data_IF_132040162742
#
_entry.id   IF_132040162742
#
_cell.length_a   1.000
_cell.length_b   1.000
_cell.length_c   1.000
_cell.angle_alpha   90.00
_cell.angle_beta   90.00
_cell.angle_gamma   90.00
#
_symmetry.space_group_name_H-M   'P 1'
#
loop_
_entity.id
_entity.type
_entity.pdbx_description
1 polymer ?
#
# COMPACT_ATOMS: atom_id res chain seq x y z
N UNK A 1 12.15 36.56 3.84
CA UNK A 1 11.35 35.62 3.27
C UNK A 1 12.56 35.08 2.55
N UNK A 2 13.49 35.89 2.14
CA UNK A 2 14.89 35.32 0.88
C UNK A 2 15.60 35.13 2.14
N UNK A 3 16.07 35.37 3.09
CA UNK A 3 16.90 35.00 4.03
C UNK A 3 16.50 33.28 4.55
N UNK A 4 15.13 33.12 5.61
CA UNK A 4 14.79 32.17 5.57
C UNK A 4 14.93 31.21 5.19
N UNK A 5 14.70 31.46 3.78
CA UNK A 5 14.78 30.15 2.18
C UNK A 5 16.08 30.18 2.64
N UNK A 6 17.36 30.85 2.30
CA UNK A 6 18.63 30.50 2.19
C UNK A 6 19.13 30.28 3.30
N UNK A 7 18.87 30.47 4.46
CA UNK A 7 19.21 29.52 5.75
C UNK A 7 18.17 28.32 6.35
N UNK A 8 17.31 28.40 5.69
CA UNK A 8 16.41 26.40 5.72
C UNK A 8 17.25 25.85 4.42
N UNK A 9 17.62 26.37 3.29
CA UNK A 9 18.13 25.69 2.42
C UNK A 9 19.77 25.16 2.49
N UNK A 10 20.37 26.11 3.56
CA UNK A 10 21.72 25.68 3.98
C UNK A 10 21.66 24.86 4.92
N UNK A 11 20.79 24.83 5.76
CA UNK A 11 20.14 23.82 6.85
C UNK A 11 20.15 22.55 6.54
N UNK A 12 19.46 22.37 5.33
CA UNK A 12 18.75 21.07 4.78
C UNK A 12 20.16 20.66 4.18
N UNK A 13 21.12 21.16 4.00
CA UNK A 13 22.51 20.84 3.59
C UNK A 13 23.24 19.83 4.99
N UNK A 14 23.06 20.40 5.65
CA UNK A 14 24.03 19.92 6.74
C UNK A 14 23.36 18.74 7.33
N UNK A 15 23.56 17.20 7.03
CA UNK A 15 23.13 16.09 7.01
C UNK A 15 23.67 14.94 6.70
N UNK A 16 23.85 13.65 7.30
CA UNK A 16 25.01 12.63 7.20
C UNK A 16 25.18 12.48 5.60
N UNK A 17 24.05 12.69 4.88
CA UNK A 17 24.06 12.40 3.18
C UNK A 17 24.24 13.83 2.51
N UNK A 18 25.10 14.67 3.08
CA UNK A 18 25.49 16.35 2.85
C UNK A 18 24.30 16.93 1.65
N UNK A 19 24.94 17.34 1.05
CA UNK A 19 24.53 18.29 -0.20
C UNK A 19 23.18 16.99 -0.96
N UNK A 20 23.86 15.90 -1.33
CA UNK A 20 23.27 14.60 -2.12
C UNK A 20 21.97 15.03 -2.31
N UNK A 21 21.43 14.57 -0.93
CA UNK A 21 19.89 14.71 -0.32
C UNK A 21 18.77 15.76 -1.52
N UNK A 22 19.53 16.46 -1.85
CA UNK A 22 18.60 17.61 -2.82
C UNK A 22 18.18 16.98 -4.11
N UNK A 23 18.76 15.87 -4.13
CA UNK A 23 18.75 14.77 -5.63
C UNK A 23 17.55 13.46 -4.98
N UNK A 24 17.59 12.83 -4.01
CA UNK A 24 16.98 11.96 -3.58
C UNK A 24 15.58 11.64 -4.09
N UNK A 25 14.73 12.88 -3.85
CA UNK A 25 13.33 13.17 -5.01
C UNK A 25 13.01 12.89 -6.23
N UNK A 26 14.32 13.25 -6.68
CA UNK A 26 14.67 12.78 -8.14
C UNK A 26 15.17 11.56 -8.76
N UNK A 27 15.85 10.70 -7.90
CA UNK A 27 16.06 9.51 -7.54
C UNK A 27 15.42 8.25 -7.57
N UNK A 28 13.89 8.64 -6.78
CA UNK A 28 12.97 8.17 -6.56
C UNK A 28 11.81 8.14 -7.57
N UNK A 29 11.59 9.59 -7.60
CA UNK A 29 10.79 9.71 -8.92
C UNK A 29 11.13 9.46 -10.28
N UNK A 30 12.21 9.08 -11.02
CA UNK A 30 12.94 8.95 -12.00
C UNK A 30 13.20 7.25 -11.63
N UNK A 31 13.32 6.42 -10.94
CA UNK A 31 13.39 4.88 -10.62
C UNK A 31 12.50 4.06 -11.04
N UNK A 32 12.91 3.90 -12.67
CA UNK A 32 11.72 2.44 -13.13
C UNK A 32 11.56 1.21 -12.34
N UNK A 33 12.94 1.25 -11.63
CA UNK A 33 12.46 -0.15 -10.93
C UNK A 33 11.72 0.00 -9.61
N UNK A 34 11.43 1.29 -8.59
CA UNK A 34 10.88 1.58 -7.96
C UNK A 34 9.51 1.75 -8.40
N UNK A 35 9.07 2.22 -9.70
CA UNK A 35 7.80 2.64 -10.48
C UNK A 35 7.10 0.84 -11.08
N UNK A 36 7.88 0.25 -11.64
CA UNK A 36 7.12 -1.51 -11.55
C UNK A 36 7.12 -2.04 -10.46
N UNK A 37 7.84 -1.90 -9.70
CA UNK A 37 7.61 -3.13 -8.44
C UNK A 37 6.55 -2.32 -7.55
N UNK A 38 6.52 -1.03 -7.12
CA UNK A 38 5.92 -0.37 -6.02
C UNK A 38 4.16 0.01 -7.00
N UNK A 39 3.06 -0.70 -6.19
CA UNK A 39 1.73 -0.75 -6.66
C UNK A 39 1.42 0.47 -6.56
N UNK A 40 1.61 1.78 -5.87
CA UNK A 40 1.37 3.00 -5.56
C UNK A 40 2.13 3.80 -6.63
N UNK A 41 3.19 3.66 -7.74
CA UNK A 41 3.46 3.96 -8.52
C UNK A 41 2.30 3.74 -10.36
N UNK A 42 1.75 2.75 -10.23
CA UNK A 42 0.56 2.35 -11.05
C UNK A 42 -0.06 3.09 -11.37
N UNK A 43 -0.92 2.86 -12.48
CA UNK A 43 -1.93 3.79 -12.73
C UNK A 43 -3.04 3.15 -11.95
N UNK A 44 -4.55 4.22 -11.66
CA UNK A 44 -5.59 3.54 -10.79
C UNK A 44 -5.96 2.73 -11.40
N UNK A 45 -6.64 1.52 -10.51
CA UNK A 45 -6.97 0.29 -10.93
C UNK A 45 -8.60 0.58 -10.33
N UNK A 46 -9.65 0.72 -11.18
CA UNK A 46 -10.91 0.77 -10.78
C UNK A 46 -11.81 -0.41 -10.83
N UNK A 47 -10.83 -1.51 -11.28
CA UNK A 47 -11.87 -3.21 -11.23
C UNK A 47 -12.21 -3.15 -9.62
N UNK A 48 -10.77 -3.28 -9.14
CA UNK A 48 -10.79 -3.18 -7.26
C UNK A 48 -11.95 -2.51 -6.70
N UNK A 49 -12.68 -1.52 -7.45
CA UNK A 49 -13.58 -0.74 -6.43
C UNK A 49 -13.34 0.49 -5.02
N UNK A 50 -11.95 -0.09 -4.69
CA UNK A 50 -11.54 0.50 -3.91
C UNK A 50 -11.57 1.91 -4.22
N UNK A 51 -10.92 2.59 -5.29
CA UNK A 51 -10.79 3.34 -6.22
C UNK A 51 -12.08 3.81 -7.00
N UNK A 52 -13.29 3.41 -6.44
CA UNK A 52 -14.30 3.91 -7.23
C UNK A 52 -15.01 5.03 -6.66
N UNK A 53 -14.67 6.01 -5.34
CA UNK A 53 -14.79 7.48 -5.13
C UNK A 53 -13.86 8.03 -5.88
N UNK A 54 -12.89 7.74 -6.06
CA UNK A 54 -11.86 8.77 -7.16
C UNK A 54 -12.58 8.65 -8.45
N UNK A 55 -13.18 7.46 -8.96
CA UNK A 55 -14.05 7.57 -10.21
C UNK A 55 -15.02 9.05 -10.45
N UNK A 56 -15.77 8.47 -9.21
CA UNK A 56 -16.65 9.06 -9.08
C UNK A 56 -16.90 10.91 -8.97
N UNK A 57 -15.69 10.96 -8.49
CA UNK A 57 -15.49 12.49 -7.89
C UNK A 57 -14.60 12.50 -9.65
N UNK A 58 -13.90 12.06 -10.07
CA UNK A 58 -13.53 12.15 -12.04
C UNK A 58 -14.28 12.96 -12.68
N UNK A 59 -15.49 11.59 -12.90
CA UNK A 59 -17.18 12.03 -13.72
C UNK A 59 -17.84 13.05 -13.27
N UNK A 60 -18.57 13.41 -11.91
CA UNK A 60 -18.76 14.36 -11.58
C UNK A 60 -17.96 15.47 -11.62
N UNK A 61 -16.96 15.79 -11.58
CA UNK A 61 -15.98 17.01 -11.86
C UNK A 61 -16.17 17.54 -13.22
N UNK A 62 -15.59 16.34 -14.38
CA UNK A 62 -15.74 16.20 -15.61
C UNK A 62 -17.22 16.90 -16.12
N UNK A 63 -18.44 16.22 -15.43
CA UNK A 63 -19.76 16.55 -15.80
C UNK A 63 -19.94 18.25 -15.33
N UNK A 64 -19.89 18.58 -14.11
CA UNK A 64 -20.18 20.00 -13.35
C UNK A 64 -18.97 20.85 -14.70
N UNK A 65 -18.00 20.87 -15.09
CA UNK A 65 -17.18 21.70 -15.79
C UNK A 65 -17.46 21.99 -17.39
N UNK A 66 -18.34 20.80 -17.83
CA UNK A 66 -18.93 20.49 -19.09
C UNK A 66 -20.07 21.11 -19.17
N UNK A 67 -20.74 21.38 -18.36
CA UNK A 67 -22.32 21.59 -17.71
C UNK A 67 -22.53 23.21 -17.93
N UNK A 68 -21.64 23.90 -16.82
CA UNK A 68 -21.53 25.35 -16.35
C UNK A 68 -20.75 26.12 -17.50
N UNK A 69 -19.40 25.11 -17.81
CA UNK A 69 -18.29 25.77 -18.31
C UNK A 69 -18.08 27.57 -18.08
N UNK A 70 -17.08 28.17 -18.23
CA UNK A 70 -16.84 29.38 -17.43
C UNK A 70 -15.67 29.52 -16.33
N UNK A 71 -14.65 28.01 -16.50
CA UNK A 71 -13.42 28.25 -16.25
C UNK A 71 -12.76 28.71 -16.60
N UNK A 72 -11.58 29.65 -16.14
CA UNK A 72 -10.50 30.21 -16.93
C UNK A 72 -9.26 29.21 -17.49
N UNK A 73 -8.31 29.12 -18.45
CA UNK A 73 -8.09 28.69 -19.14
C UNK A 73 -6.60 27.87 -17.74
N UNK A 74 -6.61 28.66 -17.32
CA UNK A 74 -5.76 28.26 -16.37
C UNK A 74 -6.20 27.70 -15.49
N UNK A 75 -7.41 27.42 -14.85
CA UNK A 75 -8.33 26.44 -13.73
C UNK A 75 -8.23 25.34 -14.49
N UNK A 76 -8.56 25.30 -15.69
CA UNK A 76 -8.83 23.83 -16.81
C UNK A 76 -7.39 23.16 -16.81
N UNK A 77 -6.61 24.01 -17.37
CA UNK A 77 -4.80 23.19 -17.54
C UNK A 77 -4.38 22.78 -16.01
N UNK A 78 -4.53 23.29 -15.26
CA UNK A 78 -4.64 22.93 -13.73
C UNK A 78 -4.86 21.61 -13.57
N UNK A 79 -6.43 21.72 -13.65
CA UNK A 79 -7.44 20.46 -13.31
C UNK A 79 -6.78 19.34 -14.23
N UNK A 80 -6.52 19.67 -15.64
CA UNK A 80 -6.02 18.63 -16.77
C UNK A 80 -4.98 18.15 -16.34
N UNK A 81 -4.01 18.99 -15.95
CA UNK A 81 -2.61 18.38 -15.42
C UNK A 81 -2.51 17.58 -14.25
N UNK A 82 -3.34 18.03 -13.32
CA UNK A 82 -3.66 17.39 -12.16
C UNK A 82 -4.21 15.72 -12.39
N UNK A 83 -5.18 15.65 -13.15
CA UNK A 83 -5.70 14.37 -13.46
C UNK A 83 -4.91 13.71 -14.42
N UNK A 84 -4.29 14.09 -15.44
CA UNK A 84 -2.88 13.43 -15.82
C UNK A 84 -1.78 12.68 -14.92
N UNK A 85 -1.42 13.19 -13.95
CA UNK A 85 -0.52 12.68 -13.48
C UNK A 85 -1.50 11.74 -12.41
N UNK A 86 -2.54 12.28 -11.41
CA UNK A 86 -3.24 11.23 -10.99
C UNK A 86 -3.15 9.82 -11.73
N UNK A 87 -3.57 10.00 -12.92
CA UNK A 87 -3.88 8.53 -14.11
C UNK A 87 -2.29 7.92 -14.03
N UNK A 88 -1.37 8.76 -14.20
CA UNK A 88 0.11 8.51 -13.72
C UNK A 88 0.29 7.04 -13.06
N UNK A 89 -0.64 7.25 -11.91
CA UNK A 89 0.22 7.33 -10.80
C UNK A 89 -1.32 7.19 -9.14
N UNK A 90 -1.23 5.87 -9.09
CA UNK A 90 -2.12 6.47 -7.45
C UNK A 90 -1.14 7.54 -6.46
N UNK A 91 -0.51 7.53 -6.34
CA UNK A 91 0.65 8.31 -5.43
C UNK A 91 0.16 9.87 -5.45
N UNK A 92 0.02 10.27 -6.68
CA UNK A 92 -0.75 11.09 -7.02
C UNK A 92 -1.99 12.21 -7.16
N UNK A 93 -3.00 11.26 -6.73
CA UNK A 93 -4.23 11.00 -6.08
C UNK A 93 -4.72 12.80 -5.33
N UNK A 94 -3.54 13.14 -4.53
CA UNK A 94 -3.61 14.05 -3.69
C UNK A 94 -3.69 15.44 -4.40
N UNK A 95 -2.92 15.06 -5.74
CA UNK A 95 -2.96 16.63 -6.17
C UNK A 95 -4.26 16.60 -7.41
N UNK A 96 -5.04 15.70 -7.43
CA UNK A 96 -6.45 15.96 -8.18
C UNK A 96 -7.26 16.21 -7.14
N UNK A 97 -7.24 15.96 -6.05
CA UNK A 97 -8.44 16.31 -5.36
C UNK A 97 -7.96 17.70 -4.75
N UNK A 98 -6.57 17.66 -4.02
CA UNK A 98 -6.39 19.18 -3.75
C UNK A 98 -6.88 20.09 -4.63
N UNK A 99 -6.70 20.20 -5.86
CA UNK A 99 -6.58 20.76 -7.23
C UNK A 99 -8.48 21.04 -7.51
N UNK A 100 -8.63 20.05 -7.66
CA UNK A 100 -10.13 19.60 -8.30
C UNK A 100 -11.48 20.16 -6.57
N UNK A 101 -11.33 19.76 -5.89
CA UNK A 101 -12.27 19.78 -5.13
C UNK A 101 -12.73 21.30 -4.88
N UNK A 102 -12.19 22.53 -4.74
CA UNK A 102 -12.73 23.59 -4.76
C UNK A 102 -13.61 24.16 -5.64
N UNK A 103 -12.75 23.81 -6.78
CA UNK A 103 -14.04 23.78 -8.20
C UNK A 103 -15.26 23.20 -8.14
N UNK A 104 -15.00 21.75 -7.66
CA UNK A 104 -16.14 20.79 -7.90
C UNK A 104 -17.43 21.09 -6.55
N UNK A 105 -16.75 22.00 -5.66
CA UNK A 105 -17.62 22.69 -4.75
C UNK A 105 -18.20 23.96 -5.17
N UNK A 106 -17.21 24.64 -5.95
CA UNK A 106 -18.22 25.69 -6.73
C UNK A 106 -18.99 25.40 -7.58
N UNK A 107 -19.31 24.47 -8.82
CA UNK A 107 -19.47 24.13 -9.34
C UNK A 107 -20.99 23.49 -8.28
N UNK A 108 -20.64 22.49 -7.60
CA UNK A 108 -21.84 21.59 -7.45
C UNK A 108 -22.82 22.44 -6.28
N UNK A 109 -22.23 23.63 -5.67
CA UNK A 109 -22.98 24.80 -5.23
C UNK A 109 -24.30 25.41 -6.35
N UNK A 110 -23.89 25.59 -7.95
CA UNK A 110 -24.66 25.99 -9.13
C UNK A 110 -25.80 24.80 -9.11
N UNK A 111 -25.15 23.48 -9.26
CA UNK A 111 -26.60 22.68 -9.29
C UNK A 111 -27.50 22.84 -8.25
N UNK A 112 -27.01 22.85 -6.88
CA UNK A 112 -27.69 23.07 -5.41
C UNK A 112 -28.76 24.23 -5.62
N UNK A 113 -28.00 25.37 -6.13
CA UNK A 113 -28.94 26.47 -6.10
C UNK A 113 -29.95 26.73 -7.43
N UNK A 114 -29.82 26.00 -8.45
CA UNK A 114 -30.36 25.86 -9.13
C UNK A 114 -32.20 24.65 -9.07
N UNK A 115 -31.64 23.53 -8.96
CA UNK A 115 -32.19 22.83 -8.04
C UNK A 115 -33.42 23.60 -7.33
N UNK A 116 -32.70 24.22 -5.98
CA UNK A 116 -33.32 24.60 -4.87
C UNK A 116 -34.47 25.79 -5.67
N UNK A 117 -33.85 26.66 -6.58
CA UNK A 117 -34.67 27.88 -7.40
C UNK A 117 -36.08 26.54 -7.82
N UNK A 118 -36.05 25.45 -8.49
CA UNK A 118 -36.83 24.82 -9.62
C UNK A 118 -38.09 24.43 -8.39
N UNK A 119 -37.50 23.68 -7.53
CA UNK A 119 -38.23 23.17 -6.00
C UNK A 119 -39.00 24.13 -5.62
N UNK A 120 -38.50 25.28 -5.23
CA UNK A 120 -39.34 26.17 -4.69
C UNK A 120 -40.22 27.25 -5.58
N UNK A 121 -40.17 27.02 -7.02
CA UNK A 121 -41.18 27.23 -8.03
C UNK A 121 -42.45 26.53 -7.81
N UNK A 122 -42.53 25.38 -7.49
CA UNK A 122 -43.30 23.79 -7.46
C UNK A 122 -43.83 23.79 -5.83
N UNK A 123 -43.45 24.18 -4.57
CA UNK A 123 -43.79 24.44 -3.17
C UNK A 123 -44.27 25.80 -2.78
N UNK A 124 -45.34 25.99 -2.76
CA UNK A 124 -46.13 26.90 -1.94
C UNK A 124 -45.10 27.84 -0.43
N UNK A 125 -44.79 28.50 -0.01
CA UNK A 125 -43.57 29.31 1.02
C UNK A 125 -44.19 28.89 2.21
N UNK A 126 -44.32 27.10 2.60
CA UNK A 126 -44.17 26.95 4.40
C UNK A 126 -43.74 25.44 4.25
N UNK A 127 -42.40 25.26 4.33
CA UNK A 127 -41.99 25.58 5.85
C UNK A 127 -40.35 25.26 5.49
N UNK A 128 -39.61 25.38 6.55
CA UNK A 128 -37.65 24.90 6.33
C UNK A 128 -37.18 23.91 7.19
N UNK A 129 -38.02 22.42 6.84
CA UNK A 129 -37.68 21.38 7.57
C UNK A 129 -36.81 20.20 6.64
N UNK A 130 -37.22 20.85 5.24
CA UNK A 130 -36.12 20.01 4.51
C UNK A 130 -35.11 20.13 3.98
N UNK A 131 -34.81 21.65 3.84
CA UNK A 131 -33.33 22.22 3.91
C UNK A 131 -32.67 21.61 5.48
N UNK A 132 -32.93 22.29 6.30
CA UNK A 132 -32.36 21.43 7.77
C UNK A 132 -32.06 20.17 7.49
N UNK A 133 -33.22 19.05 7.81
CA UNK A 133 -33.13 17.59 7.88
C UNK A 133 -32.26 16.90 6.43
N UNK A 134 -31.61 17.91 5.38
CA UNK A 134 -30.56 17.44 4.16
C UNK A 134 -29.07 18.02 4.33
N UNK A 135 -29.43 19.23 5.76
CA UNK A 135 -28.43 19.77 6.13
C UNK A 135 -27.52 18.35 7.49
N UNK A 136 -28.70 18.55 8.10
CA UNK A 136 -28.57 17.41 9.15
C UNK A 136 -28.22 15.92 8.81
N UNK A 137 -29.05 15.24 7.34
CA UNK A 137 -28.11 14.36 6.94
C UNK A 137 -27.24 14.30 6.39
N UNK A 138 -26.08 15.43 5.98
CA UNK A 138 -24.81 15.48 4.97
C UNK A 138 -24.23 15.85 6.38
N UNK A 139 -24.44 16.39 7.64
CA UNK A 139 -23.99 16.27 8.39
C UNK A 139 -23.54 14.91 9.18
N UNK A 140 -24.92 13.97 9.56
CA UNK A 140 -24.80 12.92 9.82
C UNK A 140 -23.85 11.91 9.04
N UNK A 141 -24.21 12.02 7.34
CA UNK A 141 -23.32 10.81 6.00
C UNK A 141 -21.76 11.66 6.88
N UNK A 142 -21.34 12.54 7.17
CA UNK A 142 -19.80 13.31 7.27
C UNK A 142 -19.78 12.57 8.49
N UNK A 143 -20.01 12.61 9.68
CA UNK A 143 -20.03 12.37 10.71
C UNK A 143 -19.80 10.52 10.50
N UNK A 144 -20.64 9.96 9.89
CA UNK A 144 -20.83 8.71 9.73
C UNK A 144 -19.67 7.91 8.96
N UNK A 145 -19.04 8.96 7.81
CA UNK A 145 -17.64 8.46 6.97
C UNK A 145 -16.33 8.55 7.90
N UNK A 146 -16.20 9.82 8.93
CA UNK A 146 -15.50 10.15 10.02
C UNK A 146 -15.09 8.68 10.65
N UNK A 147 -16.44 8.61 11.27
CA UNK A 147 -16.69 7.56 12.39
C UNK A 147 -16.00 5.66 11.73
N UNK A 148 -16.43 5.44 10.33
CA UNK A 148 -15.96 4.52 10.10
C UNK A 148 -14.63 4.55 9.78
N UNK A 149 -14.32 5.73 9.25
CA UNK A 149 -12.56 5.68 8.99
C UNK A 149 -11.67 5.64 10.44
N UNK A 150 -12.26 6.04 11.64
CA UNK A 150 -11.94 6.50 13.04
C UNK A 150 -11.93 4.58 13.41
N UNK A 151 -12.93 3.93 12.82
CA UNK A 151 -12.76 2.28 13.46
C UNK A 151 -12.09 1.56 12.64
N UNK A 152 -11.69 2.11 11.04
CA UNK A 152 -10.94 1.33 10.28
C UNK A 152 -9.48 2.00 10.81
N UNK A 153 -9.23 2.79 11.48
CA UNK A 153 -7.73 3.29 11.57
C UNK A 153 -7.63 2.90 12.80
N UNK A 154 -8.67 2.26 13.96
CA UNK A 154 -8.50 1.64 15.42
C UNK A 154 -7.31 0.31 15.00
N UNK A 155 -6.38 0.56 15.46
CA UNK A 155 -4.95 -0.17 15.05
C UNK A 155 -5.53 -1.52 15.63
N UNK A 156 -5.92 -2.46 14.56
CA UNK A 156 -6.43 -4.06 14.99
C UNK A 156 -5.01 -4.33 16.22
N UNK A 157 -5.41 -4.99 17.33
CA UNK A 157 -4.48 -5.92 17.82
C UNK A 157 -3.69 -7.17 16.62
N UNK A 158 -2.05 -7.17 17.20
CA UNK A 158 -1.43 -8.08 16.52
C UNK A 158 -2.03 -9.28 15.93
N UNK A 159 -2.60 -9.47 16.85
CA UNK A 159 -3.40 -11.11 16.74
C UNK A 159 -4.93 -11.16 16.44
N UNK A 160 -5.54 -10.13 15.68
CA UNK A 160 -7.06 -10.01 15.23
C UNK A 160 -6.94 -10.49 13.62
N UNK A 161 -8.02 -11.18 13.47
CA UNK A 161 -8.09 -11.80 12.03
C UNK A 161 -7.37 -10.87 10.76
N UNK A 162 -8.15 -10.11 10.99
CA UNK A 162 -7.84 -8.73 10.02
C UNK A 162 -5.79 -8.87 9.90
N UNK A 163 -5.42 -8.16 11.09
CA UNK A 163 -4.05 -8.07 10.81
C UNK A 163 -3.40 -9.31 10.60
N UNK A 164 -3.97 -10.51 10.83
CA UNK A 164 -3.15 -12.30 10.33
C UNK A 164 -3.82 -12.55 9.41
N UNK A 165 -4.60 -11.13 8.39
CA UNK A 165 -4.67 -11.36 6.70
C UNK A 165 -3.79 -10.68 6.47
N UNK A 166 -3.65 -9.67 7.21
CA UNK A 166 -3.09 -8.09 6.29
C UNK A 166 -1.53 -8.79 6.41
N UNK A 167 -0.93 -9.07 7.26
CA UNK A 167 0.77 -9.41 7.89
C UNK A 167 0.84 -10.61 7.82
N UNK A 168 2.10 -11.42 7.70
CA UNK A 168 2.87 -12.46 7.90
C UNK A 168 2.84 -12.97 9.39
N UNK A 169 2.25 -12.63 10.27
CA UNK A 169 1.93 -12.63 11.56
C UNK A 169 2.25 -14.00 12.17
N UNK A 170 1.88 -14.94 11.75
CA UNK A 170 2.18 -16.70 11.77
C UNK A 170 3.49 -17.05 11.47
N UNK A 171 3.66 -16.86 10.61
CA UNK A 171 5.14 -16.94 10.02
C UNK A 171 6.16 -16.26 10.81
N UNK A 172 6.28 -15.07 11.10
CA UNK A 172 6.92 -14.53 12.01
C UNK A 172 7.23 -14.63 13.34
N UNK A 173 6.13 -15.18 13.66
CA UNK A 173 5.69 -16.21 15.40
C UNK A 173 6.79 -17.24 15.42
N UNK A 174 6.66 -18.20 13.90
CA UNK A 174 7.36 -19.18 14.16
C UNK A 174 8.69 -18.68 13.86
N UNK A 175 9.39 -17.94 13.42
CA UNK A 175 10.77 -17.66 12.61
C UNK A 175 11.37 -17.12 14.21
N UNK A 176 10.27 -16.63 15.30
CA UNK A 176 10.45 -16.34 16.28
C UNK A 176 11.45 -17.39 17.64
N UNK A 177 10.54 -18.33 17.33
CA UNK A 177 11.04 -19.97 18.05
C UNK A 177 11.87 -20.42 17.06
N UNK A 178 12.65 -20.47 15.95
CA UNK A 178 13.71 -20.46 15.25
C UNK A 178 15.55 -20.27 15.80
N UNK A 179 15.96 -20.76 14.74
CA UNK A 179 17.31 -20.01 15.09
C UNK A 179 17.52 -18.55 14.71
N UNK A 180 18.75 -18.26 14.91
CA UNK A 180 19.17 -16.77 14.83
C UNK A 180 20.09 -16.66 13.99
N UNK A 181 19.70 -14.95 12.80
CA UNK A 181 20.63 -14.75 12.22
C UNK A 181 20.46 -14.88 10.74
N UNK A 182 18.95 -15.59 10.54
CA UNK A 182 18.58 -16.20 9.50
C UNK A 182 18.88 -15.04 8.66
N UNK A 183 18.96 -15.10 7.12
CA UNK A 183 18.89 -14.70 5.91
C UNK A 183 17.65 -14.55 5.45
N UNK A 184 16.48 -13.73 5.46
CA UNK A 184 15.11 -14.45 4.40
C UNK A 184 14.84 -13.39 3.66
N UNK A 185 14.75 -14.22 2.16
CA UNK A 185 14.18 -13.39 0.98
C UNK A 185 13.06 -13.29 1.29
N UNK A 186 12.38 -12.10 1.25
CA UNK A 186 11.11 -12.35 1.83
C UNK A 186 9.66 -11.13 0.75
N UNK A 187 9.06 -11.00 0.47
CA UNK A 187 8.03 -10.31 0.26
C UNK A 187 8.14 -8.92 0.53
N UNK A 188 8.38 -7.96 -0.50
CA UNK A 188 8.63 -6.29 -0.49
C UNK A 188 7.52 -5.60 0.80
N UNK A 189 6.45 -5.87 -0.16
CA UNK A 189 5.20 -5.64 1.67
C UNK A 189 5.35 -6.05 2.85
N UNK A 190 6.07 -7.56 3.01
CA UNK A 190 5.94 -7.91 4.35
C UNK A 190 7.52 -7.85 4.79
N UNK A 191 7.89 -6.89 4.39
CA UNK A 191 9.58 -6.83 4.39
C UNK A 191 9.96 -5.72 5.79
N UNK A 192 9.11 -4.66 5.99
CA UNK A 192 8.83 -3.81 7.22
C UNK A 192 8.61 -4.22 8.11
N UNK A 193 7.45 -5.28 7.87
CA UNK A 193 6.72 -6.11 9.40
C UNK A 193 7.88 -6.92 9.74
N UNK A 194 8.40 -7.90 9.15
CA UNK A 194 9.29 -8.96 9.11
C UNK A 194 10.77 -8.00 10.24
N UNK A 195 11.36 -7.32 9.49
CA UNK A 195 12.10 -6.42 10.38
C UNK A 195 12.28 -6.33 11.62
N UNK A 196 10.65 -5.77 11.50
CA UNK A 196 9.89 -4.99 12.90
C UNK A 196 9.66 -5.72 13.86
N UNK A 197 9.74 -7.51 13.40
CA UNK A 197 8.92 -8.23 14.45
C UNK A 197 9.85 -9.32 14.61
N UNK A 198 10.75 -9.96 13.84
CA UNK A 198 12.27 -11.02 13.58
C UNK A 198 13.07 -10.30 13.63
N UNK A 199 13.52 -8.89 14.88
CA UNK A 199 14.93 -8.15 14.11
C UNK A 199 16.26 -8.99 14.29
N UNK A 200 16.22 -10.08 14.67
CA UNK A 200 17.36 -11.52 14.97
C UNK A 200 17.57 -11.64 13.64
N UNK A 201 16.84 -12.25 12.91
CA UNK A 201 16.96 -12.28 11.60
C UNK A 201 16.72 -11.05 10.25
N UNK A 202 17.48 -11.06 9.33
CA UNK A 202 17.91 -10.25 8.31
C UNK A 202 16.83 -10.43 7.05
N UNK A 203 16.05 -9.35 6.65
CA UNK A 203 15.54 -9.77 5.56
C UNK A 203 16.03 -9.20 4.25
N UNK A 204 15.64 -9.55 3.37
CA UNK A 204 16.36 -8.74 2.22
C UNK A 204 15.95 -7.81 1.53
N UNK A 205 14.53 -7.63 1.44
CA UNK A 205 13.98 -5.99 1.27
C UNK A 205 12.98 -5.81 2.47
N UNK A 206 12.67 -4.27 2.63
CA UNK A 206 11.75 -3.50 3.13
C UNK A 206 11.29 -2.24 2.14
N UNK A 207 9.65 -1.93 2.84
CA UNK A 207 9.07 -1.14 2.33
C UNK A 207 10.23 1.08 2.13
N UNK A 208 10.88 0.58 2.02
CA UNK A 208 12.02 1.78 1.93
C UNK A 208 12.54 1.37 0.58
N UNK A 209 11.97 1.70 -0.68
CA UNK A 209 12.58 1.79 -1.81
C UNK A 209 14.03 2.52 -2.25
N UNK A 210 14.02 3.78 -1.35
CA UNK A 210 14.96 4.54 -1.79
C UNK A 210 16.29 4.25 -1.34
N UNK A 211 15.88 3.75 -0.11
CA UNK A 211 17.24 2.84 0.84
C UNK A 211 17.74 1.94 0.33
N UNK A 212 17.24 0.78 -0.55
CA UNK A 212 17.18 -0.02 -1.02
C UNK A 212 17.64 -0.05 -2.38
N UNK A 213 17.73 1.10 -3.24
CA UNK A 213 18.19 1.44 -4.58
C UNK A 213 17.97 0.75 -5.22
N UNK A 214 18.38 0.99 -6.70
CA UNK A 214 17.17 0.62 -7.87
C UNK A 214 18.35 -0.66 -7.96
N UNK A 215 19.67 -1.10 -7.87
CA UNK A 215 20.14 -2.36 -8.33
C UNK A 215 19.48 -3.18 -7.40
N UNK A 216 19.15 -3.50 -6.16
CA UNK A 216 18.64 -4.25 -5.55
C UNK A 216 17.25 -4.47 -5.60
N UNK A 217 16.32 -3.42 -6.29
CA UNK A 217 15.13 -3.73 -6.54
C UNK A 217 14.69 -4.28 -8.31
N UNK A 218 15.63 -3.82 -8.59
CA UNK A 218 15.77 -4.98 -9.75
C UNK A 218 16.11 -6.15 -9.97
N UNK A 219 16.85 -6.71 -9.11
CA UNK A 219 17.48 -8.09 -8.85
C UNK A 219 16.37 -9.00 -8.36
N UNK A 220 15.67 -8.18 -7.08
CA UNK A 220 14.64 -8.30 -6.44
C UNK A 220 13.35 -8.90 -7.28
N UNK A 221 13.29 -8.03 -8.19
CA UNK A 221 12.06 -7.66 -9.65
C UNK A 221 12.55 -8.89 -10.31
N UNK A 222 13.53 -9.11 -10.67
CA UNK A 222 14.26 -10.02 -11.56
C UNK A 222 14.18 -11.91 -10.83
N UNK A 223 14.19 -11.74 -9.83
CA UNK A 223 13.84 -13.26 -9.17
C UNK A 223 12.57 -13.50 -9.44
N UNK A 224 11.28 -12.70 -8.66
CA UNK A 224 9.84 -12.84 -8.40
C UNK A 224 9.36 -13.01 -9.91
N UNK A 225 9.79 -12.14 -10.74
CA UNK A 225 8.95 -12.08 -12.20
C UNK A 225 9.44 -13.49 -12.92
N UNK A 226 10.95 -14.26 -12.27
CA UNK A 226 10.83 -15.33 -12.99
C UNK A 226 11.22 -14.65 -14.27
N UNK A 227 12.39 -14.02 -14.16
CA UNK A 227 13.46 -13.89 -15.44
C UNK A 227 14.34 -15.33 -15.97
N UNK A 228 14.95 -15.65 -17.16
CA UNK A 228 15.60 -16.07 -17.18
C UNK A 228 16.58 -16.89 -16.30
N UNK A 229 17.20 -15.69 -15.91
CA UNK A 229 18.01 -16.07 -14.85
C UNK A 229 17.79 -16.46 -13.55
N UNK A 230 16.57 -15.91 -13.06
CA UNK A 230 16.29 -15.95 -11.63
C UNK A 230 16.77 -16.78 -10.87
N UNK A 231 16.49 -17.88 -10.72
CA UNK A 231 17.02 -18.79 -9.82
C UNK A 231 19.10 -19.08 -9.52
N UNK A 232 19.38 -18.57 -10.81
CA UNK A 232 20.96 -18.28 -10.60
C UNK A 232 21.22 -16.44 -10.13
N UNK A 233 19.81 -15.52 -9.46
CA UNK A 233 20.16 -14.45 -9.06
C UNK A 233 19.73 -14.68 -7.53
N UNK A 234 18.47 -15.57 -7.27
CA UNK A 234 18.48 -16.24 -6.15
C UNK A 234 19.62 -17.31 -5.27
N UNK A 235 20.11 -17.50 -6.29
CA UNK A 235 21.47 -18.50 -5.49
C UNK A 235 22.64 -17.61 -5.33
N UNK A 236 22.87 -16.29 -6.01
CA UNK A 236 23.74 -15.16 -5.35
C UNK A 236 23.29 -14.90 -4.19
N UNK A 237 22.29 -14.67 -3.89
CA UNK A 237 21.53 -14.03 -2.90
C UNK A 237 22.07 -14.60 -1.80
N UNK A 238 22.74 -14.16 -0.52
CA UNK A 238 22.70 -15.35 1.04
C UNK A 238 21.75 -15.86 1.59
N UNK A 239 20.19 -15.41 1.02
CA UNK A 239 19.12 -16.07 1.80
C UNK A 239 19.35 -17.61 1.65
N UNK A 240 18.67 -17.95 2.59
CA UNK A 240 18.37 -19.24 3.51
C UNK A 240 17.27 -19.61 3.51
N UNK A 241 16.29 -18.57 3.98
CA UNK A 241 14.59 -18.72 3.64
C UNK A 241 14.09 -17.94 2.39
N UNK A 242 13.32 -18.56 2.21
CA UNK A 242 12.66 -17.34 1.07
C UNK A 242 10.99 -17.57 1.83
N UNK A 243 10.45 -16.39 2.13
CA UNK A 243 9.22 -16.09 2.89
C UNK A 243 8.08 -15.34 1.96
N UNK A 244 7.30 -16.05 1.36
CA UNK A 244 6.17 -15.13 0.20
C UNK A 244 4.85 -15.71 0.58
N UNK A 245 4.44 -14.71 -0.28
CA UNK A 245 2.68 -15.11 -0.47
C UNK A 245 2.53 -15.87 -1.32
N UNK A 246 1.83 -16.90 -0.85
CA UNK A 246 0.84 -18.23 -1.65
C UNK A 246 0.20 -17.78 -2.09
N UNK A 247 0.02 -18.78 -3.61
CA UNK A 247 -0.32 -18.86 -4.87
C UNK A 247 -0.05 -17.77 -5.58
N UNK A 248 0.99 -16.82 -5.37
CA UNK A 248 1.92 -16.40 -6.91
C UNK A 248 2.84 -17.20 -7.21
N UNK A 249 3.41 -16.53 -8.67
CA UNK A 249 4.15 -17.08 -9.31
C UNK A 249 5.48 -17.43 -9.06
N UNK A 250 5.80 -17.13 -7.97
CA UNK A 250 7.39 -17.46 -7.77
C UNK A 250 7.73 -18.54 -6.79
N UNK A 251 6.90 -18.70 -5.27
CA UNK A 251 6.58 -19.79 -4.57
C UNK A 251 6.49 -21.06 -5.80
N UNK A 252 5.53 -21.44 -6.37
CA UNK A 252 4.98 -21.89 -7.49
C UNK A 252 6.26 -22.80 -8.68
N UNK A 253 6.58 -21.83 -8.50
CA UNK A 253 8.27 -21.70 -9.61
C UNK A 253 9.31 -22.63 -8.10
N UNK A 254 9.59 -22.39 -6.86
CA UNK A 254 10.40 -22.43 -6.41
C UNK A 254 9.83 -24.01 -5.56
N UNK A 255 8.94 -24.48 -5.75
CA UNK A 255 8.33 -25.53 -5.20
C UNK A 255 8.73 -26.50 -6.17
N UNK A 256 9.31 -26.28 -7.63
CA UNK A 256 9.68 -27.36 -8.14
C UNK A 256 11.31 -26.90 -8.44
N UNK A 257 11.47 -26.72 -7.45
CA UNK A 257 13.54 -27.15 -7.43
C UNK A 257 13.62 -27.54 -6.66
N UNK A 258 14.85 -28.88 -6.94
CA UNK A 258 15.40 -29.52 -5.45
C UNK A 258 16.31 -29.15 -4.76
N UNK A 259 16.58 -27.79 -4.82
CA UNK A 259 17.48 -27.28 -4.06
C UNK A 259 16.60 -26.70 -2.92
N UNK A 260 15.32 -26.62 -3.17
CA UNK A 260 14.54 -25.93 -2.04
C UNK A 260 13.65 -26.66 -1.49
N UNK A 261 12.80 -26.37 0.06
CA UNK A 261 12.03 -27.84 0.31
C UNK A 261 11.18 -26.48 1.51
N UNK A 262 9.95 -26.93 1.36
CA UNK A 262 8.93 -25.94 1.80
C UNK A 262 9.23 -26.77 3.42
N UNK A 263 9.21 -25.50 4.46
CA UNK A 263 9.46 -26.09 5.81
C UNK A 263 7.95 -25.37 6.84
N UNK A 264 7.41 -24.71 6.11
CA UNK A 264 6.36 -23.48 6.57
C UNK A 264 5.05 -23.43 5.91
N UNK A 265 4.20 -23.92 5.97
CA UNK A 265 2.85 -23.16 4.86
C UNK A 265 1.81 -22.46 6.36
N UNK A 266 0.97 -21.74 5.57
CA UNK A 266 -0.35 -21.10 6.18
C UNK A 266 -1.03 -20.62 5.17
N UNK A 267 -2.49 -20.18 5.19
CA UNK A 267 -3.19 -19.87 4.12
C UNK A 267 -2.86 -18.63 3.43
N UNK A 268 -1.65 -17.92 3.99
CA UNK A 268 -1.62 -16.44 3.57
C UNK A 268 0.25 -16.58 2.98
N UNK A 269 0.99 -17.59 3.75
CA UNK A 269 2.41 -17.47 3.22
C UNK A 269 3.03 -18.89 3.02
N UNK A 270 4.01 -19.12 2.25
CA UNK A 270 4.99 -20.43 2.54
C UNK A 270 6.11 -19.99 2.50
N UNK A 271 7.10 -21.00 3.56
CA UNK A 271 8.55 -20.54 3.52
C UNK A 271 9.11 -21.64 3.11
N UNK A 272 10.14 -21.60 2.36
CA UNK A 272 11.17 -22.75 1.49
C UNK A 272 12.37 -22.23 2.34
N UNK A 273 13.21 -23.51 2.78
CA UNK A 273 14.59 -23.26 3.39
C UNK A 273 15.20 -24.14 2.13
N UNK A 274 16.26 -23.41 2.22
CA UNK A 274 17.66 -24.47 0.84
C UNK A 274 17.59 -25.59 1.51
N UNK A 275 17.27 -26.83 1.09
CA UNK A 275 17.57 -27.99 1.07
C UNK A 275 18.65 -29.03 1.55
N UNK A 276 20.19 -28.22 1.34
CA UNK A 276 21.48 -28.33 1.81
C UNK A 276 21.83 -27.80 3.58
N UNK A 277 20.77 -27.03 3.68
CA UNK A 277 21.00 -26.17 5.05
C UNK A 277 20.02 -27.08 5.87
N UNK A 278 19.29 -27.76 5.62
CA UNK A 278 17.71 -28.35 6.78
C UNK A 278 18.67 -28.99 8.23
N UNK A 279 19.58 -29.55 7.86
CA UNK A 279 20.25 -30.58 9.02
C UNK A 279 21.03 -29.40 9.89
N UNK A 280 21.18 -28.05 9.14
CA UNK A 280 22.26 -27.13 10.31
C UNK A 280 20.98 -26.25 10.79
N UNK A 281 20.34 -25.89 10.20
CA UNK A 281 19.05 -24.45 10.71
C UNK A 281 18.72 -25.34 12.15
N UNK A 282 18.06 -26.15 12.12
CA UNK A 282 17.19 -27.04 13.24
C UNK A 282 16.04 -26.25 13.16
N UNK A 283 14.96 -25.82 12.33
CA UNK A 283 14.05 -24.98 12.32
C UNK A 283 12.63 -25.99 13.28
N UNK A 284 11.33 -24.77 13.36
CA UNK A 284 10.64 -25.57 14.06
C UNK A 284 9.53 -26.16 13.38
N UNK A 285 9.11 -27.06 13.22
CA UNK A 285 8.15 -27.90 12.44
C UNK A 285 7.07 -26.69 12.50
N UNK A 286 6.40 -27.49 11.23
CA UNK A 286 5.03 -26.44 10.38
C UNK A 286 4.37 -26.74 11.69
N UNK A 287 3.52 -25.29 12.40
CA UNK A 287 2.97 -25.27 13.82
C UNK A 287 1.14 -25.97 12.99
N UNK A 288 0.72 -26.84 14.08
CA UNK A 288 -0.34 -27.20 13.76
C UNK A 288 -1.79 -26.07 14.33
N UNK A 289 -3.11 -25.68 14.10
CA UNK A 289 -4.01 -25.51 14.36
C UNK A 289 -4.19 -25.43 16.63
N UNK A 290 -3.87 -26.92 16.88
CA UNK A 290 -3.57 -27.14 18.15
C UNK A 290 -2.18 -26.52 18.47
N UNK A 291 -1.34 -25.90 18.22
CA UNK A 291 -0.21 -25.95 19.04
C UNK A 291 -0.43 -23.57 19.09
N UNK A 292 -1.55 -23.16 17.64
CA UNK A 292 -1.59 -22.03 17.68
C UNK A 292 -2.74 -21.82 18.88
N UNK A 293 -3.07 -22.17 19.47
CA UNK A 293 -4.23 -22.45 20.26
C UNK A 293 -3.36 -22.22 21.32
N UNK A 294 -2.40 -23.09 22.03
CA UNK A 294 -1.88 -22.71 23.48
C UNK A 294 -1.10 -21.60 23.77
N UNK A 295 -0.65 -21.02 22.29
CA UNK A 295 0.40 -20.22 21.98
C UNK A 295 -0.10 -18.84 22.37
N UNK A 296 -1.74 -19.25 22.45
CA UNK A 296 -2.40 -17.79 22.78
C UNK A 296 -2.69 -16.76 21.64
N UNK A 297 -2.73 -17.48 20.19
CA UNK A 297 -2.84 -16.78 18.65
C UNK A 297 -3.83 -17.70 18.26
N UNK A 298 -4.97 -17.62 18.62
CA UNK A 298 -6.08 -18.44 17.70
C UNK A 298 -6.85 -17.53 16.53
N UNK A 299 -6.47 -16.61 16.05
CA UNK A 299 -6.66 -16.08 14.17
C UNK A 299 -5.11 -17.04 13.55
N UNK A 300 -4.04 -17.72 14.24
CA UNK A 300 -3.11 -18.36 13.61
C UNK A 300 -3.68 -19.89 13.61
N UNK A 301 -4.51 -20.39 14.75
CA UNK A 301 -5.30 -21.17 14.50
C UNK A 301 -5.87 -21.64 13.11
N UNK A 302 -6.68 -20.64 12.66
CA UNK A 302 -7.42 -20.55 11.35
C UNK A 302 -6.97 -20.85 10.09
N UNK A 303 -5.16 -19.93 10.08
CA UNK A 303 -4.89 -20.05 9.30
C UNK A 303 -3.51 -21.20 8.73
N UNK A 304 -3.17 -21.80 10.26
CA UNK A 304 -2.26 -23.32 10.13
C UNK A 304 -3.22 -23.88 8.81
N UNK A 305 -2.06 -24.43 7.98
CA UNK A 305 -2.35 -25.64 6.70
C UNK A 305 -1.24 -26.77 6.93
N UNK A 306 -1.21 -27.54 6.23
CA UNK A 306 -0.56 -28.91 6.45
C UNK A 306 0.69 -28.37 4.82
N UNK A 307 1.39 -29.18 5.42
CA UNK A 307 2.86 -29.11 4.27
C UNK A 307 2.13 -30.11 3.10
N UNK A 308 2.68 -30.20 1.74
CA UNK A 308 1.92 -30.79 1.01
C UNK A 308 2.65 -32.24 0.91
#
# INVERSE_FOLDING_TARGET
>A
LLWATIASFAASLINPNGPVIIFYPFQTQFSSAQQNLIQEWHSPDFHGGVLAPLLIFIVSLLFLVVRYRGLALRELLVLGLSLLVTLQSVRNLVILVVAGMPVWIFLAERIRRELAARWRLRLRPRQPPLAVLLELGSLGALIAVLAVQVTVLASPSLDSPTYVGAFPVCAASWLETGPSGLRVFNQYGDGGFLAYTVPKDKVFVFGDAALMGSRVLREYAAIIDLSPSWLKALDTSPSELVLFERGSAFPDALQRQPNWTMVYRDRRVEVFARTSLLATLHLPSNPSAGYWMRRGIPACAAQADALP
#
